data_IF_633546672525
#
_entry.id   IF_633546672525
#
_cell.length_a   1.000
_cell.length_b   1.000
_cell.length_c   1.000
_cell.angle_alpha   90.00
_cell.angle_beta   90.00
_cell.angle_gamma   90.00
#
_symmetry.space_group_name_H-M   'P 1'
#
loop_
_entity.id
_entity.type
_entity.pdbx_description
1 polymer ?
#
# COMPACT_ATOMS: atom_id res chain seq x y z
N UNK A 1 17.87 -7.46 -13.12
CA UNK A 1 16.56 -7.70 -11.86
C UNK A 1 16.27 -6.49 -12.32
N UNK A 2 15.21 -6.07 -13.30
CA UNK A 2 14.50 -4.78 -13.35
C UNK A 2 14.26 -4.37 -12.33
N UNK A 3 15.10 -3.19 -11.62
CA UNK A 3 15.01 -2.09 -10.65
C UNK A 3 13.00 -1.69 -11.05
N UNK A 4 11.77 -2.44 -10.97
CA UNK A 4 11.18 -1.75 -11.25
C UNK A 4 10.45 -0.76 -9.95
N UNK A 5 10.60 0.89 -10.27
CA UNK A 5 10.15 1.71 -9.50
C UNK A 5 8.76 1.14 -7.87
N UNK A 6 9.00 1.69 -7.17
CA UNK A 6 8.41 0.93 -6.03
C UNK A 6 6.86 1.75 -6.81
N UNK A 7 5.91 0.90 -6.50
CA UNK A 7 4.53 1.04 -6.94
C UNK A 7 3.61 1.25 -5.50
N UNK A 8 3.49 2.62 -5.60
CA UNK A 8 2.53 2.41 -4.06
C UNK A 8 1.14 2.25 -4.08
N UNK A 9 0.77 1.78 -3.09
CA UNK A 9 -0.78 1.44 -3.16
C UNK A 9 -2.27 1.52 -3.54
N UNK A 10 -1.80 3.06 -3.36
CA UNK A 10 -2.57 4.02 -3.82
C UNK A 10 -2.74 3.86 -5.51
N UNK A 11 -1.93 3.63 -6.16
CA UNK A 11 -2.22 3.55 -7.70
C UNK A 11 -2.81 2.11 -7.76
N UNK A 12 -2.88 0.88 -7.24
CA UNK A 12 -3.38 0.13 -7.20
C UNK A 12 -4.87 0.12 -6.59
N UNK A 13 -5.38 0.69 -5.90
CA UNK A 13 -6.57 1.81 -5.49
C UNK A 13 -7.21 2.26 -6.40
N UNK A 14 -6.47 3.29 -6.98
CA UNK A 14 -7.11 4.20 -8.13
C UNK A 14 -7.70 2.82 -9.53
N UNK A 15 -6.74 2.01 -9.72
CA UNK A 15 -7.31 0.98 -10.79
C UNK A 15 -8.44 0.72 -10.65
N UNK A 16 -8.29 -0.40 -9.39
CA UNK A 16 -9.22 -1.15 -8.93
C UNK A 16 -10.53 -0.03 -8.94
N UNK A 17 -10.76 0.95 -8.31
CA UNK A 17 -11.83 1.64 -8.72
C UNK A 17 -12.56 2.13 -9.88
N UNK A 18 -11.18 2.16 -10.82
CA UNK A 18 -11.63 3.04 -12.22
C UNK A 18 -12.00 1.61 -12.74
N UNK A 19 -11.87 0.43 -12.51
CA UNK A 19 -12.45 -1.01 -13.09
C UNK A 19 -13.86 -1.51 -12.10
N UNK A 20 -14.44 -0.81 -10.83
CA UNK A 20 -15.44 -1.07 -10.14
C UNK A 20 -16.21 0.50 -11.20
N UNK A 21 -15.85 1.43 -11.35
CA UNK A 21 -16.40 2.53 -11.88
C UNK A 21 -17.09 3.61 -10.73
N UNK A 22 -16.53 3.14 -9.74
CA UNK A 22 -16.34 3.90 -8.06
C UNK A 22 -15.74 5.31 -8.13
N UNK A 23 -16.52 6.34 -7.24
CA UNK A 23 -15.90 7.41 -7.38
C UNK A 23 -14.99 7.64 -5.91
N UNK A 24 -13.77 8.56 -5.31
CA UNK A 24 -13.41 8.63 -4.63
C UNK A 24 -14.63 8.73 -3.28
N UNK A 25 -15.03 10.05 -3.44
CA UNK A 25 -16.02 10.19 -3.04
C UNK A 25 -17.15 8.97 -2.16
N UNK A 26 -17.80 7.65 -3.33
CA UNK A 26 -18.80 6.92 -2.99
C UNK A 26 -17.39 5.97 -2.06
N UNK A 27 -16.25 5.53 -2.39
CA UNK A 27 -15.77 4.57 -1.61
C UNK A 27 -15.44 5.19 -0.12
N UNK A 28 -14.93 6.60 -0.10
CA UNK A 28 -15.08 7.48 1.09
C UNK A 28 -16.36 6.99 2.02
N UNK A 29 -17.54 7.39 1.73
CA UNK A 29 -18.41 7.26 2.53
C UNK A 29 -19.03 6.36 2.56
N UNK A 30 -18.93 5.04 2.07
CA UNK A 30 -19.17 3.50 2.42
C UNK A 30 -17.68 3.14 3.97
N UNK A 31 -16.80 3.32 3.55
CA UNK A 31 -15.76 3.60 4.39
C UNK A 31 -16.04 4.43 5.79
N UNK A 32 -16.72 4.97 5.69
CA UNK A 32 -16.92 5.76 6.80
C UNK A 32 -15.88 6.76 6.82
N UNK A 33 -15.22 7.13 6.45
CA UNK A 33 -14.07 8.09 6.48
C UNK A 33 -13.95 9.68 5.39
N UNK A 34 -13.59 10.71 6.34
CA UNK A 34 -13.11 11.74 5.64
C UNK A 34 -12.70 11.65 3.76
N UNK A 35 -13.48 12.25 2.73
CA UNK A 35 -13.20 11.89 1.23
C UNK A 35 -11.47 12.36 1.04
N UNK A 36 -11.37 13.18 1.76
CA UNK A 36 -9.63 13.66 1.40
C UNK A 36 -9.04 12.36 1.70
N UNK A 37 -8.86 11.33 2.58
CA UNK A 37 -8.29 10.55 3.33
C UNK A 37 -7.88 9.79 2.05
N UNK A 38 -9.42 9.27 1.26
CA UNK A 38 -9.38 8.06 0.16
C UNK A 38 -8.30 9.51 -1.13
N UNK A 39 -8.56 10.49 -0.76
CA UNK A 39 -8.12 11.44 -2.26
C UNK A 39 -6.19 11.19 -2.13
N UNK A 40 -5.90 11.25 -0.56
CA UNK A 40 -4.53 11.10 -0.37
C UNK A 40 -3.58 10.08 -0.79
N UNK A 41 -4.61 8.98 -0.24
CA UNK A 41 -4.08 7.72 -1.17
C UNK A 41 -4.17 7.41 -2.39
N UNK A 42 -4.94 7.87 -3.18
CA UNK A 42 -5.34 7.31 -4.57
C UNK A 42 -3.81 8.09 -5.22
N UNK A 43 -3.38 9.70 -4.67
CA UNK A 43 -2.49 10.39 -5.34
C UNK A 43 -1.22 10.11 -4.71
N UNK A 44 -0.93 8.82 -3.83
CA UNK A 44 0.36 8.72 -2.89
C UNK A 44 0.95 9.81 -2.25
N UNK A 45 0.10 10.34 -1.44
CA UNK A 45 0.75 11.20 0.15
C UNK A 45 0.25 10.60 0.59
N UNK A 46 -0.20 9.58 1.35
CA UNK A 46 -0.78 9.08 2.06
C UNK A 46 -0.61 7.23 2.04
N UNK A 47 -0.22 6.29 3.37
CA UNK A 47 0.19 4.99 3.31
C UNK A 47 -0.95 4.52 4.02
N UNK A 48 -1.06 3.23 3.34
CA UNK A 48 -2.55 2.64 3.91
C UNK A 48 -2.09 1.79 5.26
N UNK A 49 -2.76 2.46 6.47
CA UNK A 49 -2.69 2.26 8.15
C UNK A 49 -3.87 0.37 7.88
N UNK A 50 -3.36 -0.05 9.28
CA UNK A 50 -4.34 -1.04 9.76
C UNK A 50 -5.72 -0.75 9.54
N UNK A 51 -5.89 0.14 10.24
CA UNK A 51 -7.13 0.76 10.34
C UNK A 51 -8.20 1.30 8.66
N UNK A 52 -6.91 1.68 7.79
CA UNK A 52 -7.40 2.00 6.59
C UNK A 52 -7.51 0.94 5.66
N UNK A 53 -6.62 -0.55 5.81
CA UNK A 53 -6.63 -1.92 5.31
C UNK A 53 -8.07 -2.63 5.60
N UNK A 54 -8.58 -2.32 7.29
CA UNK A 54 -9.49 -3.53 7.69
C UNK A 54 -10.92 -2.15 7.23
N UNK A 55 -11.08 -1.30 6.54
CA UNK A 55 -11.81 -0.59 5.89
C UNK A 55 -12.11 -0.47 4.68
N UNK A 56 -11.10 -0.54 3.75
CA UNK A 56 -11.04 -1.05 2.37
C UNK A 56 -11.41 -2.59 1.82
N UNK A 57 -11.15 -3.41 2.88
CA UNK A 57 -11.28 -4.95 3.04
C UNK A 57 -13.28 -5.46 2.98
N UNK A 58 -13.32 -4.28 3.92
CA UNK A 58 -14.82 -5.08 4.21
C UNK A 58 -15.81 -3.80 2.90
N UNK A 59 -15.49 -2.64 2.47
CA UNK A 59 -15.54 -2.13 1.56
C UNK A 59 -15.68 -2.36 0.33
N UNK A 60 -14.26 -2.85 -0.40
CA UNK A 60 -13.93 -3.89 -1.51
C UNK A 60 -14.09 -5.06 -1.65
N UNK A 61 -14.62 -5.88 -0.69
CA UNK A 61 -14.86 -7.31 -0.31
C UNK A 61 -13.57 -8.30 -0.47
N UNK A 62 -11.97 -8.01 -0.15
CA UNK A 62 -10.78 -7.96 0.10
C UNK A 62 -10.54 -8.16 0.90
N UNK A 63 -9.15 -8.85 1.18
CA UNK A 63 -8.72 -9.19 2.66
C UNK A 63 -8.57 -7.88 3.41
N UNK A 64 -7.99 -7.48 4.78
CA UNK A 64 -7.17 -6.29 4.73
C UNK A 64 -5.66 -6.63 4.67
N UNK A 65 -4.93 -7.59 4.67
CA UNK A 65 -3.68 -8.06 4.84
C UNK A 65 -3.10 -8.04 2.72
N UNK A 66 -4.28 -8.16 2.13
CA UNK A 66 -3.98 -7.90 0.62
C UNK A 66 -3.36 -6.31 0.45
N UNK A 67 -4.56 -4.94 1.68
CA UNK A 67 -3.82 -3.78 1.17
C UNK A 67 -2.30 -3.62 2.20
N UNK A 68 -2.18 -4.25 3.28
CA UNK A 68 -0.86 -3.98 4.57
C UNK A 68 -0.07 -4.70 2.97
N UNK A 69 0.01 -5.87 2.69
CA UNK A 69 0.94 -6.30 1.85
C UNK A 69 1.27 -5.35 0.84
N UNK A 70 0.74 -4.46 0.04
CA UNK A 70 0.71 -3.60 -1.42
C UNK A 70 1.83 -2.98 -0.39
N UNK A 71 0.99 -2.27 0.90
CA UNK A 71 2.16 -1.19 1.83
C UNK A 71 3.75 -1.32 1.83
N UNK A 72 2.89 -2.61 2.60
CA UNK A 72 4.92 -3.15 2.85
C UNK A 72 6.10 -3.85 2.01
N UNK A 73 5.35 -4.12 0.80
CA UNK A 73 6.14 -4.51 -0.46
C UNK A 73 6.98 -3.20 -1.08
N UNK A 74 5.77 -1.84 -1.27
CA UNK A 74 6.43 -0.56 -1.41
C UNK A 74 7.20 0.10 -0.41
N UNK A 75 7.02 0.04 1.12
CA UNK A 75 7.91 0.07 2.01
C UNK A 75 9.34 0.00 2.19
N UNK A 76 9.61 -1.44 1.99
CA UNK A 76 10.36 -2.25 1.33
C UNK A 76 10.99 -2.09 0.49
N UNK A 77 10.79 -1.67 -0.95
CA UNK A 77 11.34 -1.79 -1.99
C UNK A 77 12.03 -0.10 -2.29
N UNK A 78 11.47 0.64 -1.59
CA UNK A 78 11.98 2.33 -0.77
C UNK A 78 13.32 2.35 -0.29
N UNK A 79 12.83 1.67 0.91
CA UNK A 79 14.03 1.52 1.86
C UNK A 79 14.75 0.51 0.97
N UNK A 80 15.05 0.15 0.04
CA UNK A 80 15.76 -0.89 -0.46
C UNK A 80 16.67 -0.31 -0.98
N UNK A 81 16.18 1.14 -1.80
CA UNK A 81 17.17 2.04 -2.71
C UNK A 81 17.56 3.32 -1.92
N UNK A 82 17.46 3.33 -0.37
CA UNK A 82 17.81 4.54 0.39
C UNK A 82 18.64 3.92 1.50
N UNK A 83 18.23 2.52 1.89
CA UNK A 83 18.84 2.31 3.12
C UNK A 83 20.35 1.52 2.24
N UNK A 84 21.42 1.61 2.75
CA UNK A 84 23.08 1.40 2.65
C UNK A 84 22.90 0.23 3.84
N UNK A 85 23.10 -1.24 3.51
CA UNK A 85 23.12 -2.39 4.68
C UNK A 85 24.50 -2.84 4.14
N UNK A 86 25.36 -2.24 3.51
CA UNK A 86 26.27 -2.81 2.75
C UNK A 86 27.34 -3.29 3.92
N UNK A 87 27.55 -2.56 5.07
CA UNK A 87 28.26 -2.53 6.26
C UNK A 87 27.66 -3.89 7.32
N UNK A 88 26.49 -4.16 7.40
CA UNK A 88 25.74 -4.99 8.49
C UNK A 88 26.47 -6.45 7.79
N UNK A 89 27.68 -6.84 9.04
CA UNK A 89 27.87 -8.35 8.91
C UNK A 89 26.28 -8.85 9.42
N UNK A 90 26.24 -10.24 8.84
CA UNK A 90 25.23 -11.43 10.07
C UNK A 90 25.60 -12.17 11.10
N UNK A 91 24.93 -11.87 12.34
CA UNK A 91 25.02 -12.19 13.53
C UNK A 91 25.28 -13.95 13.73
N UNK A 92 24.37 -14.64 12.92
CA UNK A 92 24.51 -16.22 12.26
C UNK A 92 24.66 -16.37 10.99
N UNK A 93 25.90 -17.24 10.56
CA UNK A 93 25.92 -18.00 9.45
C UNK A 93 24.77 -18.71 8.79
N UNK A 94 23.74 -18.31 8.12
CA UNK A 94 22.66 -19.19 7.82
C UNK A 94 23.41 -20.79 7.02
N UNK A 95 24.01 -21.64 7.32
CA UNK A 95 24.58 -22.74 6.91
C UNK A 95 23.36 -22.95 5.55
N UNK A 96 22.83 -22.74 4.65
CA UNK A 96 21.76 -23.28 3.91
C UNK A 96 22.33 -24.77 3.01
#
# INVERSE_FOLDING_TARGET
MTTAEPIHPGEHLAEIMNELGITQYRLAKTMGVPPIRVHDIVHCRRSITADTALRLGQALAMTPDFWLNLQRMYDLDLARITTDTSTIEPLVEVSV
#
